data_IF_754922068861
#
_entry.id   IF_754922068861
#
_cell.length_a   1.000
_cell.length_b   1.000
_cell.length_c   1.000
_cell.angle_alpha   90.00
_cell.angle_beta   90.00
_cell.angle_gamma   90.00
#
_symmetry.space_group_name_H-M   'P 1'
#
loop_
_entity.id
_entity.type
_entity.pdbx_description
1 polymer ?
#
# COMPACT_ATOMS: atom_id res chain seq x y z
N UNK A 1 -29.09 11.81 22.44
CA UNK A 1 -27.93 13.00 21.87
C UNK A 1 -27.48 11.91 20.50
N UNK A 2 -27.79 12.35 19.27
CA UNK A 2 -27.62 11.26 18.09
C UNK A 2 -25.73 11.29 17.82
N UNK A 3 -25.21 10.37 18.08
CA UNK A 3 -23.79 10.28 17.63
C UNK A 3 -24.09 10.50 16.35
N UNK A 4 -22.99 11.55 15.41
CA UNK A 4 -22.77 11.75 14.09
C UNK A 4 -21.29 10.49 13.13
N UNK A 5 -21.78 10.62 12.52
CA UNK A 5 -20.74 9.46 11.57
C UNK A 5 -18.91 9.91 11.78
N UNK A 6 -19.48 11.43 11.60
CA UNK A 6 -17.93 12.16 12.51
C UNK A 6 -17.16 11.61 13.69
N UNK A 7 -18.26 12.30 14.80
CA UNK A 7 -18.01 11.49 16.21
C UNK A 7 -17.45 9.93 15.94
N UNK A 8 -17.80 8.96 15.48
CA UNK A 8 -17.57 7.47 15.01
C UNK A 8 -15.99 7.53 14.91
N UNK A 9 -16.58 7.88 13.91
CA UNK A 9 -14.93 8.31 12.88
C UNK A 9 -13.67 8.75 13.96
N UNK A 10 -13.98 9.91 14.65
CA UNK A 10 -12.83 10.34 15.27
C UNK A 10 -13.02 9.41 16.59
N UNK A 11 -13.75 8.89 17.30
CA UNK A 11 -13.92 7.74 18.17
C UNK A 11 -12.59 6.80 17.87
N UNK A 12 -13.31 6.44 16.64
CA UNK A 12 -12.15 5.13 15.85
C UNK A 12 -10.57 5.54 15.60
N UNK A 13 -10.19 6.37 15.31
CA UNK A 13 -9.10 6.83 15.17
C UNK A 13 -8.34 7.27 16.09
N UNK A 14 -8.67 7.87 17.53
CA UNK A 14 -8.45 7.96 18.76
C UNK A 14 -8.40 6.62 19.54
N UNK A 15 -8.90 5.73 19.34
CA UNK A 15 -8.89 4.07 19.90
C UNK A 15 -8.11 3.54 19.09
N UNK A 16 -7.38 3.83 17.44
CA UNK A 16 -6.40 3.41 16.89
C UNK A 16 -5.22 3.66 17.26
N UNK A 17 -5.19 5.03 18.01
CA UNK A 17 -3.92 5.85 18.88
C UNK A 17 -2.98 5.65 19.98
N UNK A 18 -4.42 5.46 20.55
CA UNK A 18 -4.27 4.45 21.87
C UNK A 18 -4.14 3.50 21.83
N UNK A 19 -4.10 2.53 21.04
CA UNK A 19 -4.03 0.84 20.89
C UNK A 19 -3.18 0.53 19.82
N UNK A 20 -1.77 0.45 19.78
CA UNK A 20 -1.20 -0.04 18.89
C UNK A 20 -1.15 -1.54 18.38
N UNK A 21 -1.69 -2.52 19.38
CA UNK A 21 -2.16 -3.73 19.02
C UNK A 21 -3.48 -3.86 18.12
N UNK A 22 -4.25 -3.18 17.39
CA UNK A 22 -5.22 -2.91 16.82
C UNK A 22 -5.55 -2.19 15.83
N UNK A 23 -5.71 -3.07 14.90
CA UNK A 23 -6.22 -1.95 13.77
C UNK A 23 -7.52 -2.50 13.14
N UNK A 24 -8.18 -1.46 12.40
CA UNK A 24 -8.93 -1.16 11.42
C UNK A 24 -8.86 -2.15 10.33
N UNK A 25 -10.19 -3.44 10.45
CA UNK A 25 -10.40 -3.97 9.03
C UNK A 25 -11.65 -2.95 8.42
N UNK A 26 -11.22 -2.23 6.80
CA UNK A 26 -12.55 -1.37 6.44
C UNK A 26 -12.48 -2.35 4.97
N UNK A 27 -12.57 -3.50 5.06
CA UNK A 27 -12.60 -4.51 4.12
C UNK A 27 -14.43 -4.95 4.13
N UNK A 28 -14.97 -3.67 4.16
CA UNK A 28 -16.70 -4.15 3.62
C UNK A 28 -16.64 -4.81 2.66
N UNK A 29 -16.17 -4.65 1.65
CA UNK A 29 -17.04 -5.07 -0.05
C UNK A 29 -15.53 -4.71 -0.81
N UNK A 30 -14.92 -5.87 -1.20
CA UNK A 30 -13.92 -6.33 -2.19
C UNK A 30 -12.41 -7.24 -2.09
N UNK A 31 -11.85 -6.94 -3.43
CA UNK A 31 -10.74 -8.01 -3.29
C UNK A 31 -9.86 -7.23 -2.22
N UNK A 32 -9.79 -5.79 -2.35
CA UNK A 32 -8.22 -5.43 -1.92
C UNK A 32 -8.10 -5.41 -0.07
N UNK A 33 -8.95 -5.72 0.65
CA UNK A 33 -8.91 -6.52 1.78
C UNK A 33 -8.05 -4.99 2.65
N UNK A 34 -8.35 -4.05 2.97
CA UNK A 34 -7.49 -3.21 3.48
C UNK A 34 -7.76 -3.02 4.87
N UNK A 35 -6.31 -2.50 5.85
CA UNK A 35 -6.31 -2.64 7.07
C UNK A 35 -5.79 -1.26 7.64
N UNK A 36 -6.56 -0.45 8.41
CA UNK A 36 -5.53 0.44 9.13
C UNK A 36 -4.97 0.45 10.10
N UNK A 37 -3.89 1.08 10.71
CA UNK A 37 -3.20 0.95 12.15
C UNK A 37 -2.73 2.02 12.51
N UNK A 38 -2.44 2.87 13.60
CA UNK A 38 -1.55 4.03 13.68
C UNK A 38 -0.13 3.66 14.11
N UNK A 39 0.74 3.55 13.67
CA UNK A 39 2.13 3.28 14.16
C UNK A 39 2.82 4.58 13.51
N UNK A 40 4.41 5.00 14.52
CA UNK A 40 5.35 5.49 13.78
C UNK A 40 4.94 7.32 14.10
N UNK A 41 3.59 7.57 14.68
CA UNK A 41 2.41 9.10 14.68
C UNK A 41 2.06 8.83 13.38
N UNK A 42 1.87 8.02 12.36
CA UNK A 42 0.57 8.22 11.50
C UNK A 42 -0.12 6.87 11.46
N UNK A 43 -1.58 7.26 10.83
CA UNK A 43 -2.13 6.63 9.95
C UNK A 43 -1.93 5.77 9.12
N UNK A 44 -1.00 4.47 9.06
CA UNK A 44 -0.75 3.45 8.00
C UNK A 44 -2.21 2.54 7.90
N UNK A 45 -1.99 2.95 6.23
CA UNK A 45 -3.33 1.95 5.12
C UNK A 45 -2.28 0.79 4.71
N UNK A 46 -2.55 -0.36 4.94
CA UNK A 46 -1.99 -1.67 4.11
C UNK A 46 -3.41 -2.80 3.44
N UNK A 47 -2.94 -2.63 2.25
CA UNK A 47 -3.88 -3.95 2.06
C UNK A 47 -3.26 -4.59 0.78
N UNK A 48 -4.11 -5.69 0.46
CA UNK A 48 -3.26 -6.93 -0.60
C UNK A 48 -3.91 -6.35 -1.67
N UNK A 49 -3.26 -6.15 -2.68
CA UNK A 49 -3.29 -6.23 -4.34
C UNK A 49 -3.43 -6.98 -4.80
N UNK A 50 -3.27 -6.78 -6.31
CA UNK A 50 -3.17 -8.24 -7.36
C UNK A 50 -1.89 -8.15 -7.55
N UNK A 51 -1.26 -9.88 -7.56
CA UNK A 51 -0.31 -10.53 -7.60
C UNK A 51 0.93 -10.39 -6.65
N UNK A 52 0.30 -10.63 -5.15
CA UNK A 52 1.03 -10.47 -3.83
C UNK A 52 1.36 -9.14 -3.12
N UNK A 53 1.20 -8.41 -3.84
CA UNK A 53 1.77 -6.50 -3.91
C UNK A 53 0.56 -6.48 -2.51
N UNK A 54 1.56 -5.63 -1.56
CA UNK A 54 1.52 -4.60 -0.83
C UNK A 54 1.02 -3.44 -1.42
N UNK A 55 -0.42 -2.93 -1.14
CA UNK A 55 -0.68 -1.43 -1.33
C UNK A 55 -0.48 -0.68 0.24
N UNK A 56 0.17 -0.13 0.64
CA UNK A 56 0.75 0.78 1.29
C UNK A 56 0.77 2.22 1.01
N UNK A 57 -0.13 2.99 2.60
CA UNK A 57 0.52 4.36 2.27
C UNK A 57 0.03 4.84 4.16
N UNK A 58 0.70 6.70 4.06
CA UNK A 58 0.12 6.77 5.41
C UNK A 58 -1.45 7.16 4.96
N UNK A 59 -1.98 7.67 5.84
CA UNK A 59 -3.32 8.74 5.37
C UNK A 59 -3.10 9.85 6.60
N UNK A 60 -3.43 11.26 6.10
CA UNK A 60 -3.57 11.97 7.18
C UNK A 60 -5.09 12.15 7.87
N UNK A 61 -5.42 12.71 8.62
CA UNK A 61 -6.47 12.37 9.92
C UNK A 61 -7.69 12.74 8.78
N UNK A 62 -8.21 13.82 7.87
CA UNK A 62 -8.91 13.51 7.42
C UNK A 62 -8.90 12.82 6.12
N UNK A 63 -8.29 12.59 5.12
CA UNK A 63 -8.28 10.92 4.95
C UNK A 63 -8.69 10.12 5.37
N UNK A 64 -8.26 9.65 7.10
CA UNK A 64 -8.50 8.48 7.39
C UNK A 64 -10.18 8.64 7.85
N UNK A 65 -10.67 9.97 8.13
CA UNK A 65 -12.09 9.92 8.97
C UNK A 65 -12.85 10.05 7.74
N UNK A 66 -12.60 10.06 6.19
CA UNK A 66 -13.36 10.22 5.17
C UNK A 66 -13.56 8.51 5.03
N UNK A 67 -12.47 7.89 5.06
CA UNK A 67 -12.44 6.17 4.76
C UNK A 67 -13.31 5.77 5.44
N UNK A 68 -13.27 5.70 7.11
CA UNK A 68 -14.21 5.07 8.14
C UNK A 68 -15.76 6.14 8.38
N UNK A 69 -15.82 6.82 7.46
CA UNK A 69 -17.42 7.32 7.39
C UNK A 69 -17.86 6.48 5.98
N UNK A 70 -17.09 6.26 4.74
CA UNK A 70 -17.72 5.64 3.75
C UNK A 70 -17.46 4.31 3.75
N UNK A 71 -16.69 3.20 5.12
CA UNK A 71 -16.19 1.98 5.18
C UNK A 71 -16.63 1.19 6.13
N UNK A 72 -18.06 0.46 6.16
CA UNK A 72 -17.69 -0.17 7.62
C UNK A 72 -16.32 -0.56 8.15
N UNK A 73 -16.33 -0.31 9.75
CA UNK A 73 -14.99 -0.81 10.12
C UNK A 73 -15.05 -1.62 11.06
N UNK A 74 -14.52 -2.57 11.12
CA UNK A 74 -14.53 -3.74 12.14
C UNK A 74 -12.84 -3.61 12.76
N UNK A 75 -12.77 -3.56 14.23
CA UNK A 75 -11.67 -3.45 15.15
C UNK A 75 -11.39 -5.04 15.36
N UNK A 76 -9.94 -5.06 14.96
CA UNK A 76 -9.44 -6.11 15.09
C UNK A 76 -7.90 -6.36 16.01
N UNK A 77 -7.14 -7.68 16.42
CA UNK A 77 -6.41 -7.00 16.71
C UNK A 77 -5.03 -7.23 15.18
N UNK A 78 -3.86 -6.42 15.43
CA UNK A 78 -2.93 -6.23 14.50
C UNK A 78 -2.53 -7.62 13.77
N UNK A 79 -2.13 -8.86 14.75
CA UNK A 79 -1.89 -10.10 14.28
C UNK A 79 -3.11 -11.49 13.66
N UNK A 80 -4.02 -10.66 13.36
CA UNK A 80 -5.49 -10.55 12.60
C UNK A 80 -6.09 -10.49 11.16
N UNK A 81 -4.51 -9.07 10.83
CA UNK A 81 -4.92 -8.71 9.65
C UNK A 81 -4.04 -9.72 8.78
N UNK A 82 -4.81 -10.46 8.20
CA UNK A 82 -3.43 -11.75 6.60
C UNK A 82 -5.25 -11.48 5.95
N UNK A 83 -4.46 -12.36 4.87
CA UNK A 83 -4.97 -12.41 3.67
C UNK A 83 -5.88 -13.82 4.00
N UNK A 84 -5.27 -15.14 4.25
CA UNK A 84 -5.96 -15.97 4.38
C UNK A 84 -5.32 -16.72 5.34
N UNK A 85 -6.60 -17.85 5.99
CA UNK A 85 -6.20 -18.43 7.82
C UNK A 85 -5.74 -20.20 6.38
N UNK A 86 -4.62 -20.97 7.55
CA UNK A 86 -3.80 -19.99 8.15
C UNK A 86 -2.51 -19.72 7.43
N UNK A 87 -2.23 -18.09 8.08
CA UNK A 87 -1.17 -17.35 7.61
C UNK A 87 -0.08 -17.30 8.74
N UNK A 88 1.15 -17.38 8.00
CA UNK A 88 2.28 -17.18 9.12
C UNK A 88 2.75 -15.36 8.71
N UNK A 89 2.41 -14.91 8.11
CA UNK A 89 2.56 -13.48 8.03
C UNK A 89 1.21 -12.05 8.12
N UNK A 90 1.28 -10.83 8.66
CA UNK A 90 0.62 -10.25 8.44
C UNK A 90 0.71 -9.21 7.03
N UNK A 91 -0.52 -8.65 6.91
CA UNK A 91 0.12 -7.49 5.44
C UNK A 91 0.70 -6.71 6.27
N UNK A 92 1.07 -6.08 7.37
CA UNK A 92 1.95 -5.29 7.91
C UNK A 92 3.88 -6.45 8.26
N UNK A 93 3.92 -7.29 8.29
CA UNK A 93 4.95 -8.23 7.83
C UNK A 93 5.33 -8.14 6.45
N UNK A 94 4.48 -8.26 6.01
CA UNK A 94 4.56 -7.73 4.09
C UNK A 94 4.89 -6.73 3.77
N UNK A 95 4.50 -5.60 4.94
CA UNK A 95 4.91 -4.09 4.24
C UNK A 95 5.91 -3.86 4.54
N UNK A 96 6.27 -4.06 6.02
CA UNK A 96 7.73 -4.03 6.31
C UNK A 96 8.62 -4.77 5.54
N UNK A 97 8.49 -6.11 5.30
CA UNK A 97 9.41 -6.63 4.20
C UNK A 97 9.88 -5.76 2.83
N UNK A 98 8.75 -5.34 2.69
CA UNK A 98 9.03 -4.28 1.37
C UNK A 98 9.70 -2.83 1.40
N UNK A 99 9.39 -2.61 2.78
CA UNK A 99 9.50 -0.95 3.43
C UNK A 99 8.01 -0.12 2.75
N UNK A 100 7.05 -0.42 2.62
CA UNK A 100 5.99 0.08 1.76
C UNK A 100 5.28 1.45 2.70
N UNK A 101 5.80 1.70 3.23
CA UNK A 101 5.52 3.12 4.36
C UNK A 101 7.08 4.17 3.30
N UNK A 102 7.66 4.19 3.09
CA UNK A 102 8.56 5.09 2.62
C UNK A 102 8.68 5.49 1.16
N UNK A 103 9.00 6.58 1.06
CA UNK A 103 9.28 7.13 -0.58
C UNK A 103 9.43 7.00 -1.28
N UNK A 104 10.53 4.97 -0.77
CA UNK A 104 11.16 4.47 -1.96
C UNK A 104 11.08 4.03 -3.46
N UNK A 105 11.43 4.46 -4.63
CA UNK A 105 11.05 3.59 -5.39
C UNK A 105 11.15 2.32 -5.32
N UNK A 106 9.78 1.96 -6.11
CA UNK A 106 9.35 0.65 -6.31
C UNK A 106 9.34 0.11 -7.84
N UNK A 107 9.70 -1.46 -8.02
CA UNK A 107 8.90 -2.03 -9.35
C UNK A 107 7.65 -1.88 -9.08
N UNK A 108 7.26 -1.70 -9.99
CA UNK A 108 6.01 -1.27 -10.47
C UNK A 108 5.46 -2.86 -10.97
N UNK A 109 5.60 -3.76 -11.28
CA UNK A 109 5.27 -5.13 -11.32
C UNK A 109 4.95 -5.46 -9.85
N UNK A 110 6.16 -5.80 -9.44
CA UNK A 110 6.55 -7.18 -8.27
C UNK A 110 6.35 -6.20 -7.18
N UNK A 111 6.39 -4.96 -6.60
CA UNK A 111 6.56 -4.18 -5.52
C UNK A 111 7.58 -3.97 -4.50
N UNK A 112 8.47 -5.04 -4.86
CA UNK A 112 9.97 -4.82 -4.35
C UNK A 112 10.91 -3.06 -4.57
N UNK A 113 11.19 -2.98 -3.37
CA UNK A 113 11.83 -1.94 -3.43
C UNK A 113 13.34 -1.34 -4.08
N UNK A 114 13.80 -0.47 -4.17
CA UNK A 114 15.13 -0.25 -4.56
C UNK A 114 16.07 -0.38 -3.50
N UNK A 115 15.61 -0.51 -2.62
CA UNK A 115 16.12 -1.16 -1.36
C UNK A 115 16.48 -2.76 -1.12
N UNK A 116 15.46 -3.84 -1.55
CA UNK A 116 16.15 -5.03 -1.85
C UNK A 116 16.07 -5.72 -2.97
N UNK A 117 16.32 -4.69 -4.25
CA UNK A 117 16.61 -5.05 -5.46
C UNK A 117 17.08 -3.69 -5.76
N UNK A 118 17.74 -3.58 -7.50
CA UNK A 118 18.23 -2.90 -8.33
C UNK A 118 17.00 -2.43 -9.32
N UNK A 119 16.69 -1.13 -9.36
CA UNK A 119 15.53 -0.89 -10.20
C UNK A 119 16.25 0.13 -10.93
N UNK A 120 15.32 0.37 -12.79
CA UNK A 120 15.81 0.55 -13.38
C UNK A 120 14.24 1.41 -13.98
N UNK A 121 14.44 2.47 -14.88
CA UNK A 121 13.27 3.37 -15.25
C UNK A 121 12.95 3.09 -16.68
N UNK A 122 12.28 2.70 -16.83
CA UNK A 122 11.64 2.26 -18.20
C UNK A 122 10.56 2.91 -19.01
N UNK A 123 10.42 3.32 -20.01
CA UNK A 123 9.45 3.50 -20.83
C UNK A 123 8.30 2.35 -21.20
N UNK A 124 7.33 2.07 -20.58
CA UNK A 124 6.84 1.01 -21.19
C UNK A 124 5.60 1.54 -22.32
N UNK A 125 4.77 0.39 -22.60
CA UNK A 125 3.82 0.69 -24.00
C UNK A 125 2.57 0.95 -23.54
N UNK A 126 2.03 1.11 -22.71
CA UNK A 126 0.78 1.21 -22.32
C UNK A 126 0.80 1.89 -20.49
N UNK A 127 1.24 1.52 -19.39
CA UNK A 127 1.71 1.80 -18.08
C UNK A 127 2.54 3.72 -18.02
N UNK A 128 3.08 3.98 -18.80
CA UNK A 128 3.72 5.16 -19.12
C UNK A 128 5.20 4.91 -18.53
N UNK A 129 5.87 5.73 -17.29
CA UNK A 129 7.23 5.32 -16.97
C UNK A 129 7.21 4.61 -15.85
N UNK A 130 7.95 3.40 -16.12
CA UNK A 130 7.76 2.75 -14.67
C UNK A 130 8.99 1.88 -14.51
N UNK A 131 9.54 2.21 -13.15
CA UNK A 131 10.78 1.62 -12.17
C UNK A 131 10.48 -0.09 -12.38
N UNK A 132 11.34 -1.00 -13.02
CA UNK A 132 11.61 -2.20 -13.02
C UNK A 132 12.46 -2.78 -12.58
N UNK A 133 12.40 -3.83 -12.13
CA UNK A 133 13.23 -4.51 -11.57
C UNK A 133 14.52 -5.55 -12.31
N UNK A 134 15.08 -6.17 -12.19
CA UNK A 134 15.59 -7.04 -13.30
C UNK A 134 14.95 -8.63 -13.48
N UNK A 135 14.81 -8.92 -11.98
CA UNK A 135 13.85 -10.07 -11.84
C UNK A 135 12.31 -9.83 -12.67
N UNK A 136 11.99 -8.82 -12.90
CA UNK A 136 10.90 -8.51 -13.88
C UNK A 136 11.39 -8.04 -15.50
N UNK A 137 12.09 -7.93 -15.03
CA UNK A 137 12.77 -7.38 -16.68
C UNK A 137 12.61 -7.99 -18.09
N UNK A 138 13.05 -9.34 -17.96
CA UNK A 138 13.15 -10.80 -18.90
C UNK A 138 11.39 -10.87 -19.64
N UNK A 139 10.54 -10.49 -18.21
CA UNK A 139 9.18 -10.92 -18.43
C UNK A 139 8.71 -9.89 -19.10
N UNK A 140 8.91 -8.69 -19.21
CA UNK A 140 8.54 -6.99 -19.59
C UNK A 140 9.37 -7.17 -20.78
N UNK A 141 10.24 -7.42 -21.22
CA UNK A 141 10.72 -7.61 -22.66
C UNK A 141 10.36 -8.93 -23.44
N UNK A 142 10.46 -9.67 -22.80
CA UNK A 142 9.90 -10.62 -23.85
C UNK A 142 8.25 -10.42 -24.50
N UNK A 143 7.41 -9.76 -23.61
CA UNK A 143 6.37 -9.59 -24.02
C UNK A 143 6.34 -7.99 -24.83
N UNK A 144 7.33 -7.58 -25.53
CA UNK A 144 7.26 -6.56 -26.23
C UNK A 144 6.90 -5.03 -25.56
N UNK A 145 6.69 -5.07 -23.93
CA UNK A 145 6.42 -4.28 -23.37
C UNK A 145 6.96 -2.96 -22.18
N UNK A 146 8.33 -3.25 -22.97
CA UNK A 146 9.53 -1.89 -22.61
C UNK A 146 9.91 -1.44 -23.80
N UNK A 147 9.92 -0.42 -23.92
CA UNK A 147 10.04 0.66 -25.44
C UNK A 147 11.63 1.08 -25.02
N UNK A 148 11.55 1.89 -23.97
CA UNK A 148 13.64 2.00 -23.42
C UNK A 148 13.57 1.91 -22.12
N UNK A 149 14.76 2.10 -22.18
CA UNK A 149 15.54 2.61 -20.28
C UNK A 149 15.54 4.06 -20.29
N UNK A 150 15.14 4.53 -19.59
CA UNK A 150 15.44 6.17 -19.17
C UNK A 150 16.04 6.81 -17.85
N UNK A 151 16.99 7.77 -18.23
CA UNK A 151 17.69 8.19 -17.42
C UNK A 151 17.03 9.12 -16.30
N UNK A 152 16.60 8.48 -14.71
CA UNK A 152 15.79 9.02 -13.76
C UNK A 152 16.20 10.52 -13.79
N UNK A 153 16.91 10.95 -13.93
CA UNK A 153 17.35 12.58 -13.45
C UNK A 153 16.62 13.65 -14.71
N UNK A 154 16.21 12.61 -15.80
CA UNK A 154 15.39 13.31 -16.63
C UNK A 154 13.94 13.40 -17.14
N UNK A 155 13.54 12.56 -16.46
CA UNK A 155 12.45 11.99 -16.21
C UNK A 155 11.20 12.90 -14.75
N UNK A 156 10.54 13.91 -15.04
CA UNK A 156 9.86 14.45 -13.95
C UNK A 156 9.71 13.26 -12.78
N UNK A 157 8.89 13.28 -11.76
CA UNK A 157 8.52 12.53 -11.10
C UNK A 157 7.02 12.78 -10.92
N UNK A 158 6.02 13.35 -11.42
CA UNK A 158 4.92 13.61 -12.04
C UNK A 158 4.79 12.61 -13.39
N UNK A 159 5.35 12.54 -13.96
CA UNK A 159 5.75 11.39 -15.47
C UNK A 159 6.06 9.76 -15.26
N UNK A 160 6.15 9.66 -13.54
CA UNK A 160 6.43 8.20 -13.19
C UNK A 160 5.09 8.07 -12.78
N UNK A 161 4.58 6.96 -13.14
CA UNK A 161 3.77 5.75 -12.99
C UNK A 161 3.62 5.38 -11.42
N UNK A 162 3.08 5.96 -10.33
CA UNK A 162 3.18 4.79 -9.09
C UNK A 162 1.77 4.17 -8.80
N UNK A 163 2.18 3.13 -8.64
CA UNK A 163 1.19 1.68 -8.66
C UNK A 163 0.64 2.02 -7.27
#
# INVERSE_FOLDING_TARGET
MTTSEKQIADDLLEYLREHPSVCADVSAQGYHRPWVRYRDGAYQLAGYGEIDRIHATTLDEDQAITLFKHHPVQLLPVSKAYRWKPATKTVWDDAAEQDAFTSLTRCWWCGFSERTTDLSLYETVEDGNCWICTDCYDTWDDQDELVRELDPDRVPDSEISRA
#
